data_IF_254459426625
#
_entry.id   IF_254459426625
#
_cell.length_a   1.000
_cell.length_b   1.000
_cell.length_c   1.000
_cell.angle_alpha   90.00
_cell.angle_beta   90.00
_cell.angle_gamma   90.00
#
_symmetry.space_group_name_H-M   'P 1'
#
loop_
_entity.id
_entity.type
_entity.pdbx_description
1 polymer ?
#
# COMPACT_ATOMS: atom_id res chain seq x y z
N UNK A 1 -11.32 4.28 -5.60
CA UNK A 1 -10.04 4.29 -6.53
C UNK A 1 -8.78 4.59 -5.78
N UNK A 2 -7.80 4.01 -5.99
CA UNK A 2 -6.19 4.76 -5.31
C UNK A 2 -5.34 5.05 -6.34
N UNK A 3 -4.89 6.54 -6.53
CA UNK A 3 -4.61 6.64 -7.87
C UNK A 3 -2.86 7.69 -7.38
N UNK A 4 -2.59 7.85 -8.23
CA UNK A 4 -1.22 8.60 -7.95
C UNK A 4 -0.07 8.02 -6.67
N UNK A 5 0.17 6.77 -6.73
CA UNK A 5 0.65 5.83 -6.07
C UNK A 5 2.57 6.30 -6.20
N UNK A 6 3.04 6.31 -5.26
CA UNK A 6 4.54 6.36 -5.65
C UNK A 6 5.10 5.52 -4.25
N UNK A 7 6.09 5.00 -4.73
CA UNK A 7 6.82 4.02 -3.76
C UNK A 7 8.47 5.13 -3.74
N UNK A 8 9.53 5.24 -1.91
CA UNK A 8 10.51 5.91 -2.17
C UNK A 8 11.02 5.48 -1.16
N UNK A 9 12.01 4.63 -1.21
CA UNK A 9 12.81 4.53 -0.73
C UNK A 9 13.79 5.34 0.25
N UNK A 10 13.40 5.40 1.73
CA UNK A 10 14.21 6.40 2.48
C UNK A 10 15.64 5.71 3.15
N UNK A 11 16.45 6.73 4.13
CA UNK A 11 17.29 6.31 4.63
C UNK A 11 17.20 4.75 5.36
N UNK A 12 18.80 4.29 5.32
CA UNK A 12 18.26 2.13 5.89
C UNK A 12 17.05 1.78 5.14
N UNK A 13 16.58 1.04 6.05
CA UNK A 13 15.38 0.51 5.38
C UNK A 13 14.06 1.11 5.40
N UNK A 14 13.87 2.14 5.81
CA UNK A 14 12.26 2.87 5.57
C UNK A 14 12.28 3.30 3.95
N UNK A 15 10.86 2.76 3.70
CA UNK A 15 10.15 3.28 2.56
C UNK A 15 8.89 3.93 2.94
N UNK A 16 9.04 5.06 1.97
CA UNK A 16 7.81 6.05 2.02
C UNK A 16 6.51 5.65 1.22
N UNK A 17 5.59 5.59 1.01
CA UNK A 17 4.56 5.46 0.14
C UNK A 17 3.47 6.19 0.32
N UNK A 18 2.99 6.92 -0.89
CA UNK A 18 2.41 8.11 -1.38
C UNK A 18 1.29 7.68 -2.29
N UNK A 19 0.07 7.85 -2.05
CA UNK A 19 -1.32 7.63 -2.57
C UNK A 19 -2.55 8.39 -2.67
N UNK A 20 -3.29 8.86 -3.38
CA UNK A 20 -4.99 9.42 -3.10
C UNK A 20 -5.92 8.33 -3.09
N UNK A 21 -6.48 8.19 -2.06
CA UNK A 21 -7.63 7.26 -2.44
C UNK A 21 -9.07 8.51 -2.64
N UNK A 22 -10.31 8.40 -3.66
CA UNK A 22 -10.90 8.62 -4.12
C UNK A 22 -12.06 7.50 -3.84
N UNK A 23 -13.55 8.29 -3.14
CA UNK A 23 -14.44 7.79 -3.07
C UNK A 23 -14.89 7.46 -4.24
N UNK A 24 -16.03 6.33 -4.37
CA UNK A 24 -16.19 6.24 -6.13
C UNK A 24 -17.65 5.81 -6.00
N UNK A 25 -18.07 5.40 -4.59
CA UNK A 25 -19.77 5.12 -4.17
C UNK A 25 -19.36 5.94 -2.77
N UNK A 26 -21.22 6.84 -2.80
CA UNK A 26 -21.15 7.95 -2.00
C UNK A 26 -21.16 7.07 -0.72
N UNK A 27 -22.12 6.06 -0.35
CA UNK A 27 -21.73 5.09 0.81
C UNK A 27 -21.26 4.25 1.45
N UNK A 28 -20.28 4.29 0.15
CA UNK A 28 -19.34 3.20 0.82
C UNK A 28 -17.87 3.63 1.41
N UNK A 29 -17.65 3.56 2.92
CA UNK A 29 -16.27 3.94 3.55
C UNK A 29 -15.73 3.02 3.59
N UNK A 30 -14.34 3.26 3.61
CA UNK A 30 -12.89 2.84 3.92
C UNK A 30 -13.08 2.08 5.18
N UNK A 31 -13.14 0.33 4.79
CA UNK A 31 -12.68 -0.18 6.06
C UNK A 31 -11.63 -0.30 6.62
N UNK A 32 -10.41 -0.38 5.52
CA UNK A 32 -8.81 -0.53 6.04
C UNK A 32 -7.94 -0.41 4.67
N UNK A 33 -7.41 0.31 4.76
CA UNK A 33 -5.83 0.37 4.10
C UNK A 33 -4.36 -0.06 4.29
N UNK A 34 -3.99 -1.46 3.62
CA UNK A 34 -2.23 -1.69 3.51
C UNK A 34 -1.99 -1.88 2.85
N UNK A 35 -0.60 -1.80 2.98
CA UNK A 35 0.75 -1.41 2.25
C UNK A 35 1.18 -2.54 2.43
N UNK A 36 1.31 -3.23 1.21
CA UNK A 36 2.00 -4.90 0.95
C UNK A 36 3.61 -4.62 0.28
N UNK A 37 4.17 -5.50 0.69
CA UNK A 37 5.92 -6.03 0.37
C UNK A 37 5.87 -7.38 0.09
N UNK A 38 6.35 -7.74 -1.52
CA UNK A 38 6.77 -9.19 -1.38
C UNK A 38 7.70 -9.47 -2.49
N UNK A 39 7.57 -10.62 -3.10
CA UNK A 39 8.64 -11.07 -3.98
C UNK A 39 8.69 -11.26 -5.16
N UNK A 40 7.31 -11.14 -5.42
CA UNK A 40 6.60 -11.72 -7.02
C UNK A 40 5.57 -10.52 -6.86
N UNK A 41 5.06 -10.39 -8.21
CA UNK A 41 4.09 -10.15 -9.02
C UNK A 41 2.79 -10.24 -8.41
N UNK A 42 2.38 -11.81 -7.75
CA UNK A 42 1.09 -12.05 -7.07
C UNK A 42 1.23 -11.32 -5.75
N UNK A 43 2.12 -10.44 -5.32
CA UNK A 43 2.22 -9.95 -3.73
C UNK A 43 0.48 -9.37 -3.30
N UNK A 44 -0.49 -9.46 -2.37
CA UNK A 44 -1.70 -9.06 -2.39
C UNK A 44 -2.09 -9.34 -0.82
N UNK A 45 -2.99 -9.17 -0.11
CA UNK A 45 -3.19 -9.43 1.14
C UNK A 45 -2.93 -10.65 1.61
N UNK A 46 -3.31 -11.97 1.12
CA UNK A 46 -2.78 -13.13 1.52
C UNK A 46 -1.64 -13.87 1.15
N UNK A 47 -0.97 -13.03 0.31
CA UNK A 47 0.59 -12.94 -0.03
C UNK A 47 1.32 -12.30 -0.02
N UNK A 48 2.07 -12.03 1.09
CA UNK A 48 3.08 -10.99 1.18
C UNK A 48 4.14 -11.37 2.64
N UNK A 49 5.15 -10.33 2.21
CA UNK A 49 6.31 -10.59 3.27
C UNK A 49 6.26 -9.34 4.25
N UNK A 50 5.73 -8.48 3.98
CA UNK A 50 5.28 -7.13 4.80
C UNK A 50 3.82 -6.75 4.73
N UNK A 51 3.17 -6.73 5.51
CA UNK A 51 1.97 -5.77 5.32
C UNK A 51 1.75 -4.78 6.75
N UNK A 52 1.64 -3.74 6.31
CA UNK A 52 1.61 -2.49 6.97
C UNK A 52 -0.07 -2.03 6.97
N UNK A 53 -0.41 -1.49 7.89
CA UNK A 53 -2.04 -0.88 8.16
C UNK A 53 -1.74 0.15 8.39
N UNK A 54 -2.75 1.58 7.41
CA UNK A 54 -2.59 2.46 8.16
C UNK A 54 -4.11 3.14 8.73
N UNK A 55 -3.40 3.88 10.03
CA UNK A 55 -4.25 4.50 10.85
C UNK A 55 -5.60 5.31 10.43
N UNK A 56 -6.38 4.90 9.96
CA UNK A 56 -7.25 5.68 9.34
C UNK A 56 -8.08 6.97 10.02
N UNK A 57 -7.27 7.66 11.39
CA UNK A 57 -8.32 8.62 11.67
C UNK A 57 -7.31 9.98 11.31
N UNK A 58 -6.73 9.72 10.58
CA UNK A 58 -5.74 11.09 9.78
C UNK A 58 -6.46 10.70 8.28
N UNK A 59 -7.09 10.15 7.63
CA UNK A 59 -7.64 9.71 6.54
C UNK A 59 -8.27 10.91 5.74
N UNK A 60 -7.97 10.91 4.66
CA UNK A 60 -9.21 12.36 3.75
C UNK A 60 -9.45 11.88 2.57
N UNK A 61 -10.25 11.48 2.05
CA UNK A 61 -10.27 11.05 0.70
C UNK A 61 -10.11 12.45 -0.28
N UNK A 62 -9.87 11.63 -1.10
CA UNK A 62 -9.44 13.28 -2.06
C UNK A 62 -8.06 13.70 -2.00
N UNK A 63 -7.63 13.59 -1.20
CA UNK A 63 -5.89 14.01 -0.65
C UNK A 63 -4.95 12.95 -0.06
N UNK A 64 -3.93 13.37 -0.64
CA UNK A 64 -2.27 12.70 -0.69
C UNK A 64 -2.13 12.05 1.17
N UNK A 65 -2.20 10.74 1.07
CA UNK A 65 -1.99 10.22 2.33
C UNK A 65 -0.24 9.67 2.04
N UNK A 66 0.38 9.71 3.31
CA UNK A 66 1.78 9.57 3.03
C UNK A 66 1.63 7.89 4.30
N UNK A 67 2.66 6.80 3.57
CA UNK A 67 2.55 5.79 4.84
C UNK A 67 3.94 5.74 4.85
N UNK A 68 4.76 4.96 5.87
CA UNK A 68 6.48 4.81 6.05
C UNK A 68 6.05 3.20 6.47
N UNK A 69 7.29 2.90 6.21
CA UNK A 69 6.75 1.25 6.53
C UNK A 69 8.54 0.51 6.75
N UNK A 70 9.08 -0.17 6.82
CA UNK A 70 9.64 -1.05 7.05
C UNK A 70 10.35 -1.93 5.77
N UNK A 71 11.41 -2.16 5.42
CA UNK A 71 11.57 -2.51 4.47
C UNK A 71 12.15 -4.45 4.62
N UNK A 72 11.65 -5.60 4.75
CA UNK A 72 12.66 -6.88 5.54
C UNK A 72 13.50 -6.77 4.95
N UNK A 73 14.73 -7.34 5.43
CA UNK A 73 15.99 -7.45 5.33
C UNK A 73 15.85 -8.06 4.23
N UNK A 74 15.42 -9.58 3.87
CA UNK A 74 15.40 -9.92 2.69
C UNK A 74 15.21 -9.54 1.26
N UNK A 75 14.52 -8.44 1.26
CA UNK A 75 14.29 -7.96 0.35
C UNK A 75 15.19 -6.80 -0.16
N UNK A 76 16.00 -5.72 1.07
CA UNK A 76 17.35 -5.51 0.93
C UNK A 76 18.32 -5.75 0.08
N UNK A 77 18.47 -7.29 0.50
CA UNK A 77 19.22 -7.78 0.32
C UNK A 77 19.65 -8.82 -1.68
N UNK A 78 17.85 -8.49 -1.74
CA UNK A 78 17.50 -9.25 -2.99
C UNK A 78 17.76 -7.99 -3.87
N UNK A 79 17.43 -6.71 -3.31
CA UNK A 79 17.55 -5.02 -4.50
C UNK A 79 16.55 -4.57 -4.67
N UNK A 80 15.28 -5.08 -4.44
CA UNK A 80 14.22 -5.20 -4.75
C UNK A 80 12.81 -5.60 -4.21
N UNK A 81 11.76 -5.01 -4.30
CA UNK A 81 10.38 -5.63 -3.87
C UNK A 81 9.08 -5.29 -4.80
N UNK A 82 8.21 -5.86 -4.62
CA UNK A 82 6.84 -5.32 -5.46
C UNK A 82 5.85 -5.00 -4.46
N UNK A 83 5.20 -4.24 -4.34
CA UNK A 83 5.14 -2.87 -3.95
C UNK A 83 2.99 -2.83 -4.53
N UNK A 84 2.28 -2.62 -3.29
CA UNK A 84 1.16 -3.13 -4.07
C UNK A 84 0.23 -2.01 -2.15
N UNK A 85 -0.82 -1.63 -2.88
CA UNK A 85 -1.89 -0.65 -1.68
C UNK A 85 -3.50 -1.90 -1.85
N UNK A 86 -3.92 -2.26 -0.91
CA UNK A 86 -5.09 -2.86 -1.03
C UNK A 86 -5.99 -1.57 0.07
N UNK A 87 -7.47 -1.60 -0.40
CA UNK A 87 -8.41 -0.63 0.67
C UNK A 87 -9.04 -1.84 0.18
N UNK A 88 -10.07 -2.07 1.26
CA UNK A 88 -11.19 -2.92 1.36
C UNK A 88 -11.73 -1.73 2.07
N UNK A 89 -13.67 -1.83 1.41
CA UNK A 89 -15.00 -0.95 1.50
C UNK A 89 -15.14 -1.53 3.00
N UNK A 90 -16.54 -0.96 3.35
CA UNK A 90 -17.63 -1.31 4.29
C UNK A 90 -18.93 -2.11 3.88
N UNK A 91 -18.56 -1.84 2.00
CA UNK A 91 -19.58 -2.42 1.64
C UNK A 91 -19.19 -3.71 0.55
N UNK A 92 -17.78 -4.39 0.86
CA UNK A 92 -17.51 -5.55 0.10
C UNK A 92 -16.32 -6.29 1.37
N UNK A 93 -16.07 -7.55 1.16
CA UNK A 93 -14.80 -8.28 2.16
C UNK A 93 -14.14 -8.39 0.99
N UNK A 94 -14.25 -7.76 -0.17
CA UNK A 94 -13.15 -7.61 -0.99
C UNK A 94 -12.34 -6.77 -1.25
N UNK A 95 -10.52 -6.41 -1.69
CA UNK A 95 -10.04 -5.25 -1.39
C UNK A 95 -10.07 -4.93 -2.88
N UNK A 96 -9.65 -3.72 -3.31
CA UNK A 96 -9.56 -2.98 -4.02
C UNK A 96 -7.70 -2.73 -4.08
N UNK A 97 -7.01 -2.50 -5.21
CA UNK A 97 -5.46 -2.72 -5.73
C UNK A 97 -5.54 -1.84 -6.31
N UNK A 98 -4.30 -1.65 -5.91
CA UNK A 98 -3.49 -0.87 -7.17
C UNK A 98 -2.42 -2.34 -7.83
N UNK A 99 -2.22 -1.49 -9.00
CA UNK A 99 -1.38 -2.35 -9.89
C UNK A 99 0.23 -2.27 -9.01
N UNK A 100 0.82 -4.24 -8.79
CA UNK A 100 1.82 -4.31 -8.26
C UNK A 100 3.27 -3.35 -9.26
N UNK A 101 4.18 -3.16 -8.46
CA UNK A 101 5.02 -2.16 -8.89
C UNK A 101 6.32 -2.44 -8.14
N UNK A 102 7.32 -2.93 -9.02
CA UNK A 102 8.38 -3.57 -8.70
C UNK A 102 9.13 -2.14 -8.43
N UNK A 103 10.18 -1.78 -7.14
CA UNK A 103 10.92 -0.85 -6.67
C UNK A 103 11.79 -1.32 -6.09
N UNK A 104 12.84 -1.03 -6.68
CA UNK A 104 14.18 -1.48 -6.64
C UNK A 104 15.10 -0.05 -5.76
N UNK A 105 16.11 -1.23 -4.68
CA UNK A 105 16.38 -0.21 -3.88
C UNK A 105 18.02 0.40 -3.79
#
# INVERSE_FOLDING_TARGET
>A
IIKNESYQKGTGNAITVKFTIEKVVESAEVKSVNFYLGEGILTDHNKNEYKGELDLSGLVLGQETTMTATIPEKMLKNGYAFARIGVQSNKSNEYFYTQVQKVSF
#
